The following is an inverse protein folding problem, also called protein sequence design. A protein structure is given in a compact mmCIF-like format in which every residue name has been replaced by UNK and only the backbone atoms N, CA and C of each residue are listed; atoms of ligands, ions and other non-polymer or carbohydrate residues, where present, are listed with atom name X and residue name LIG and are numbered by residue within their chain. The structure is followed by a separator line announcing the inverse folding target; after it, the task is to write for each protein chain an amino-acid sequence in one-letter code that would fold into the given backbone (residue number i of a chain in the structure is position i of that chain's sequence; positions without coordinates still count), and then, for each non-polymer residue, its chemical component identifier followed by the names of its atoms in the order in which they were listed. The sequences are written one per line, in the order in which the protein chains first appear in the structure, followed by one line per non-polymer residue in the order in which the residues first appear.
data_IF_850748376688
#
_entry.id   IF_850748376688
#
_cell.length_a   1.000
_cell.length_b   1.000
_cell.length_c   1.000
_cell.angle_alpha   90.00
_cell.angle_beta   90.00
_cell.angle_gamma   90.00
#
_symmetry.space_group_name_H-M   'P 1'
#
loop_
_entity.id
_entity.type
_entity.pdbx_description
1 polymer ?
#
# COMPACT_ATOMS: atom_id res chain seq x y z
N UNK A 1 15.00 12.38 -62.21
CA UNK A 1 16.24 12.45 -61.28
C UNK A 1 16.53 11.71 -60.26
N UNK A 2 17.45 11.01 -59.43
CA UNK A 2 17.54 10.41 -58.82
C UNK A 2 18.26 10.85 -57.52
N UNK A 3 18.19 10.56 -56.32
CA UNK A 3 18.59 11.37 -55.57
C UNK A 3 19.18 10.04 -54.66
N UNK A 4 20.48 10.60 -54.39
CA UNK A 4 21.67 9.80 -53.33
C UNK A 4 21.52 10.65 -52.18
N UNK A 5 21.44 9.89 -51.33
CA UNK A 5 21.44 10.05 -49.46
C UNK A 5 22.95 9.32 -49.49
N UNK A 6 24.05 10.46 -48.72
CA UNK A 6 25.23 9.86 -48.00
C UNK A 6 24.94 9.99 -46.52
N UNK A 7 25.17 8.92 -45.46
CA UNK A 7 25.55 8.81 -44.11
C UNK A 7 26.59 8.12 -43.87
N UNK A 8 27.48 8.39 -43.04
CA UNK A 8 28.69 7.62 -42.41
C UNK A 8 29.43 6.30 -43.15
N UNK A 9 29.59 6.74 -44.63
CA UNK A 9 30.03 5.97 -45.97
C UNK A 9 28.89 5.22 -46.41
N UNK A 10 28.17 5.10 -46.16
CA UNK A 10 27.23 4.73 -46.94
C UNK A 10 26.10 5.70 -47.89
N UNK A 11 25.97 5.34 -48.86
CA UNK A 11 25.57 5.55 -50.80
C UNK A 11 23.99 4.93 -50.33
N UNK A 12 22.88 5.36 -50.35
CA UNK A 12 21.59 4.88 -50.32
C UNK A 12 20.90 5.61 -51.43
N UNK A 13 20.42 4.83 -52.56
CA UNK A 13 19.12 5.58 -53.54
C UNK A 13 17.90 5.87 -53.09
N UNK A 14 17.30 6.82 -52.52
CA UNK A 14 15.87 7.10 -52.73
C UNK A 14 15.39 7.28 -53.98
N UNK A 15 14.02 6.61 -54.11
CA UNK A 15 13.23 6.27 -55.43
C UNK A 15 12.24 7.09 -55.05
N UNK A 16 12.73 8.50 -55.44
CA UNK A 16 11.65 9.64 -54.46
C UNK A 16 11.76 11.13 -55.77
N UNK A 17 10.92 12.10 -55.55
CA UNK A 17 11.48 13.88 -55.66
C UNK A 17 12.38 13.94 -54.43
N UNK A 18 12.83 15.55 -54.97
CA UNK A 18 13.53 16.15 -53.79
C UNK A 18 12.81 16.66 -52.62
N UNK A 19 11.71 16.63 -53.15
CA UNK A 19 10.38 17.41 -52.23
C UNK A 19 9.93 16.25 -51.18
N UNK A 20 9.86 15.09 -51.84
CA UNK A 20 9.49 14.23 -51.01
C UNK A 20 10.60 13.58 -50.05
N UNK A 21 11.84 13.47 -50.33
CA UNK A 21 13.14 13.29 -49.62
C UNK A 21 12.78 14.61 -48.46
N UNK A 22 13.06 15.52 -48.50
CA UNK A 22 13.48 16.80 -47.79
C UNK A 22 12.33 16.67 -46.68
N UNK A 23 10.80 16.33 -46.82
CA UNK A 23 9.71 15.90 -45.67
C UNK A 23 9.98 14.69 -45.26
N UNK A 24 11.14 13.57 -46.05
CA UNK A 24 10.87 12.39 -44.76
C UNK A 24 11.79 12.32 -44.30
N UNK A 25 12.70 13.43 -44.52
CA UNK A 25 14.07 13.75 -43.89
C UNK A 25 13.63 14.73 -42.74
N UNK A 26 13.21 15.52 -42.75
CA UNK A 26 12.73 16.49 -41.26
C UNK A 26 11.56 15.65 -40.55
N UNK A 27 10.93 14.92 -41.35
CA UNK A 27 9.94 13.73 -40.30
C UNK A 27 10.97 13.09 -39.72
N UNK A 28 11.99 12.19 -40.14
CA UNK A 28 12.49 11.73 -39.46
C UNK A 28 13.92 12.26 -38.51
N UNK A 29 14.28 13.24 -38.47
CA UNK A 29 15.11 14.23 -37.47
C UNK A 29 14.18 14.66 -36.08
N UNK A 30 12.66 15.12 -36.92
CA UNK A 30 11.97 15.45 -35.50
C UNK A 30 11.56 13.91 -34.60
N UNK A 31 11.71 12.82 -35.07
CA UNK A 31 11.27 11.51 -34.87
C UNK A 31 12.27 11.42 -33.56
N UNK A 32 13.05 11.60 -34.33
CA UNK A 32 14.54 11.62 -33.94
C UNK A 32 15.31 12.36 -32.44
N UNK A 33 15.14 13.77 -32.57
CA UNK A 33 14.63 14.55 -31.81
C UNK A 33 13.38 14.20 -30.54
N UNK A 34 12.55 14.04 -30.87
CA UNK A 34 11.78 13.50 -30.01
C UNK A 34 11.83 12.29 -29.12
N UNK A 35 12.35 11.16 -29.45
CA UNK A 35 12.62 9.92 -28.49
C UNK A 35 14.02 10.39 -28.23
N UNK A 36 14.88 11.18 -28.43
CA UNK A 36 15.98 11.56 -27.61
C UNK A 36 15.54 12.46 -26.06
N UNK A 37 14.59 13.04 -26.40
CA UNK A 37 14.37 14.15 -25.60
C UNK A 37 13.36 13.52 -24.29
N UNK A 38 12.90 12.28 -24.69
CA UNK A 38 12.11 11.14 -24.24
C UNK A 38 12.69 10.59 -23.14
N UNK A 39 14.28 9.93 -23.68
CA UNK A 39 14.80 9.18 -23.32
C UNK A 39 15.52 9.84 -22.53
N UNK A 40 15.99 11.23 -22.20
CA UNK A 40 16.61 12.13 -21.39
C UNK A 40 15.70 12.39 -20.30
N UNK A 41 14.55 12.92 -20.61
CA UNK A 41 13.61 12.56 -19.66
C UNK A 41 13.59 11.54 -18.69
N UNK A 42 13.72 10.29 -18.93
CA UNK A 42 13.37 8.86 -18.01
C UNK A 42 14.74 9.03 -17.20
N UNK A 43 15.98 9.30 -18.03
CA UNK A 43 17.23 9.33 -17.37
C UNK A 43 17.71 9.99 -16.20
N UNK A 44 17.00 11.51 -16.69
CA UNK A 44 16.82 12.56 -15.44
C UNK A 44 15.67 12.21 -13.96
N UNK A 45 14.78 11.47 -14.61
CA UNK A 45 13.99 10.69 -13.13
C UNK A 45 14.41 9.99 -12.85
N UNK A 46 15.02 8.77 -13.31
CA UNK A 46 16.12 7.65 -12.89
C UNK A 46 16.62 8.31 -11.94
N UNK A 47 18.00 9.12 -12.02
CA UNK A 47 18.84 9.84 -11.76
C UNK A 47 18.60 10.47 -10.78
N UNK A 48 17.23 11.07 -10.48
CA UNK A 48 16.69 12.09 -9.11
C UNK A 48 16.13 10.97 -8.12
N UNK A 49 15.72 10.23 -8.50
CA UNK A 49 15.39 9.13 -7.71
C UNK A 49 16.29 7.41 -7.43
N UNK A 50 17.44 7.97 -8.17
CA UNK A 50 18.40 6.92 -6.91
C UNK A 50 19.15 7.64 -6.14
N UNK A 51 19.29 9.43 -6.06
CA UNK A 51 20.31 10.32 -5.33
C UNK A 51 19.50 10.70 -4.42
N UNK A 52 18.05 10.31 -4.42
CA UNK A 52 17.41 10.86 -3.15
C UNK A 52 17.73 9.98 -1.56
N UNK A 53 18.30 10.79 -1.01
CA UNK A 53 18.68 10.28 0.52
C UNK A 53 17.42 9.48 0.89
N UNK A 54 17.88 8.08 1.34
CA UNK A 54 16.41 7.02 2.01
C UNK A 54 16.50 7.69 2.88
N UNK A 55 15.05 8.03 3.55
CA UNK A 55 15.09 8.81 5.22
C UNK A 55 15.45 7.89 5.92
N UNK A 56 16.53 8.69 7.16
CA UNK A 56 17.22 8.14 8.00
C UNK A 56 15.74 7.86 8.92
N UNK A 57 15.49 6.31 9.49
CA UNK A 57 14.50 6.11 10.39
C UNK A 57 14.97 6.52 11.60
N UNK A 58 14.49 7.29 12.19
CA UNK A 58 14.39 8.04 13.56
C UNK A 58 14.24 7.13 14.42
N UNK A 59 14.84 6.42 15.21
CA UNK A 59 14.83 5.48 16.13
C UNK A 59 13.86 6.16 17.32
N UNK A 60 13.42 7.25 17.58
CA UNK A 60 12.71 7.83 18.48
C UNK A 60 11.32 7.74 18.08
N UNK A 61 11.02 8.21 16.55
CA UNK A 61 10.08 8.19 16.15
C UNK A 61 9.49 6.46 15.90
N UNK A 62 10.45 5.49 15.67
CA UNK A 62 9.83 4.51 15.44
C UNK A 62 9.41 3.62 17.42
N UNK A 63 10.18 4.20 17.76
CA UNK A 63 9.28 3.73 19.44
C UNK A 63 8.64 4.30 19.58
N UNK A 64 8.09 5.72 19.83
CA UNK A 64 6.66 6.19 19.63
C UNK A 64 5.86 5.60 18.93
N UNK A 65 5.79 5.59 17.74
CA UNK A 65 4.82 4.67 16.83
C UNK A 65 4.34 3.09 17.25
N UNK A 66 5.74 2.62 17.73
CA UNK A 66 5.35 1.07 18.64
C UNK A 66 4.93 1.29 19.69
N UNK A 67 5.17 2.49 20.65
CA UNK A 67 4.05 2.80 22.13
C UNK A 67 2.75 3.17 21.56
N UNK A 68 2.21 3.44 20.32
CA UNK A 68 0.75 4.08 19.75
C UNK A 68 0.31 2.93 19.28
N UNK A 69 0.96 2.16 18.77
CA UNK A 69 0.36 0.76 18.13
C UNK A 69 0.18 0.03 19.64
N UNK A 70 0.88 0.09 20.71
CA UNK A 70 0.35 -0.64 21.97
C UNK A 70 -0.83 -0.33 22.49
N UNK A 71 -0.67 0.84 22.32
CA UNK A 71 -1.94 1.38 23.36
C UNK A 71 -3.59 1.34 22.17
N UNK A 72 -3.32 1.28 21.12
CA UNK A 72 -4.31 1.36 20.49
C UNK A 72 -4.97 -0.50 20.48
N UNK A 73 -3.76 -1.18 20.96
CA UNK A 73 -4.30 -3.15 20.91
C UNK A 73 -4.40 -2.93 22.18
N UNK A 74 -4.11 -2.09 23.16
CA UNK A 74 -4.93 -2.25 24.60
C UNK A 74 -6.71 -1.75 24.87
N UNK A 75 -6.71 -0.45 24.15
CA UNK A 75 -7.74 -0.06 23.63
C UNK A 75 -8.49 -0.93 23.30
N UNK A 76 -8.33 -1.78 22.44
CA UNK A 76 -8.87 -2.60 21.45
C UNK A 76 -9.29 -3.79 22.28
N UNK A 77 -8.48 -4.59 23.01
CA UNK A 77 -8.82 -5.47 24.00
C UNK A 77 -9.59 -5.26 25.37
N UNK A 78 -9.64 -3.75 25.45
CA UNK A 78 -10.88 -3.56 26.98
C UNK A 78 -12.07 -3.52 26.40
N UNK A 79 -12.22 -3.00 25.43
CA UNK A 79 -13.20 -2.87 24.24
C UNK A 79 -13.83 -3.95 24.06
N UNK A 80 -13.10 -4.61 23.36
CA UNK A 80 -13.95 -6.61 22.94
C UNK A 80 -14.08 -7.04 24.54
N UNK A 81 -13.40 -6.92 25.70
CA UNK A 81 -13.68 -7.66 27.37
C UNK A 81 -15.39 -6.76 27.65
N UNK A 82 -15.13 -5.55 27.26
CA UNK A 82 -16.57 -5.09 27.81
C UNK A 82 -17.85 -5.56 26.97
N UNK A 83 -17.75 -5.26 25.90
CA UNK A 83 -18.77 -6.11 24.42
C UNK A 83 -18.91 -7.87 25.14
N UNK A 84 -18.01 -8.41 25.01
CA UNK A 84 -17.99 -9.85 25.84
C UNK A 84 -18.51 -9.46 27.07
N UNK A 85 -18.70 -9.08 27.95
CA UNK A 85 -19.64 -8.66 29.28
C UNK A 85 -20.64 -8.66 29.08
N UNK A 86 -21.27 -7.50 28.49
CA UNK A 86 -22.02 -7.27 27.64
C UNK A 86 -22.95 -8.78 27.02
N UNK A 87 -22.46 -8.88 26.46
CA UNK A 87 -23.34 -10.00 25.65
C UNK A 87 -23.47 -11.35 26.27
N UNK A 88 -22.52 -11.75 27.79
CA UNK A 88 -22.72 -12.43 28.36
C UNK A 88 -23.84 -12.23 29.53
N UNK A 89 -23.63 -10.90 29.72
CA UNK A 89 -24.60 -10.59 31.29
C UNK A 89 -26.45 -10.61 30.75
N UNK A 90 -26.38 -10.07 28.94
CA UNK A 90 -27.59 -10.24 28.49
C UNK A 90 -27.74 -11.82 28.21
N UNK A 91 -27.24 -13.05 28.16
CA UNK A 91 -27.10 -14.41 27.82
C UNK A 91 -27.63 -14.92 29.08
N UNK A 92 -26.95 -14.54 30.28
CA UNK A 92 -27.53 -14.70 31.45
C UNK A 92 -28.41 -14.50 32.51
N UNK A 93 -29.26 -13.52 31.35
CA UNK A 93 -30.87 -12.72 32.16
C UNK A 93 -31.81 -13.78 31.73
N UNK A 94 -32.36 -14.59 32.79
CA UNK A 94 -33.57 -15.78 32.64
C UNK A 94 -34.77 -15.21 31.76
N UNK A 95 -34.50 -13.45 32.49
CA UNK A 95 -35.91 -13.46 31.34
C UNK A 95 -35.61 -13.08 29.77
N UNK A 96 -34.95 -13.58 29.24
CA UNK A 96 -34.92 -13.65 27.98
C UNK A 96 -35.15 -14.52 27.61
N UNK A 97 -35.26 -15.73 28.21
CA UNK A 97 -35.66 -17.31 27.58
C UNK A 97 -37.17 -16.99 27.92
N UNK A 98 -38.04 -16.37 28.74
CA UNK A 98 -39.61 -16.09 28.91
C UNK A 98 -40.10 -15.41 27.46
N UNK A 99 -39.66 -14.83 26.67
CA UNK A 99 -40.30 -14.16 25.54
C UNK A 99 -40.49 -15.49 24.75
N UNK A 100 -41.45 -14.57 23.77
CA UNK A 100 -41.87 -15.63 22.74
C UNK A 100 -40.77 -15.83 21.73
N UNK A 101 -39.96 -14.26 21.73
CA UNK A 101 -38.52 -14.63 20.61
C UNK A 101 -37.25 -14.84 20.92
N UNK A 102 -37.33 -15.16 22.55
CA UNK A 102 -36.44 -15.33 23.46
C UNK A 102 -35.22 -16.37 22.50
N UNK A 103 -35.47 -17.52 22.31
CA UNK A 103 -34.39 -18.44 22.04
C UNK A 103 -33.70 -17.54 20.61
N UNK A 104 -34.35 -17.28 19.65
CA UNK A 104 -33.99 -16.53 18.36
C UNK A 104 -32.72 -15.73 18.76
N UNK A 105 -33.37 -14.27 19.74
CA UNK A 105 -32.02 -13.60 20.36
C UNK A 105 -30.72 -14.10 20.97
N UNK A 106 -31.27 -15.25 21.53
CA UNK A 106 -29.85 -16.09 22.58
C UNK A 106 -29.37 -16.76 21.49
N UNK A 107 -29.92 -16.99 20.58
CA UNK A 107 -29.18 -17.62 19.26
C UNK A 107 -27.97 -16.68 18.73
N UNK A 108 -28.83 -15.37 18.34
CA UNK A 108 -27.91 -13.85 17.80
C UNK A 108 -26.92 -13.88 18.60
N UNK A 109 -27.42 -13.77 19.87
CA UNK A 109 -26.23 -13.39 20.99
C UNK A 109 -25.51 -14.56 21.24
N UNK A 110 -25.84 -15.63 20.91
CA UNK A 110 -24.36 -16.42 21.25
C UNK A 110 -23.62 -16.54 19.43
N UNK A 111 -23.80 -16.10 18.46
CA UNK A 111 -22.88 -16.40 17.74
C UNK A 111 -21.97 -15.01 17.33
N UNK A 112 -22.99 -13.68 17.73
CA UNK A 112 -22.16 -12.80 18.04
C UNK A 112 -21.24 -12.53 19.43
N UNK A 113 -21.36 -13.49 20.31
CA UNK A 113 -20.29 -13.73 21.45
C UNK A 113 -19.31 -14.64 20.98
N UNK A 114 -19.78 -15.48 20.05
CA UNK A 114 -18.26 -16.53 19.36
C UNK A 114 -17.33 -15.86 18.60
N UNK A 115 -18.16 -14.59 17.81
CA UNK A 115 -17.12 -13.49 16.82
C UNK A 115 -16.43 -12.74 17.75
N UNK A 116 -17.22 -12.45 18.81
CA UNK A 116 -16.49 -11.59 19.96
C UNK A 116 -14.61 -12.37 20.93
N UNK A 117 -15.29 -13.63 21.06
CA UNK A 117 -13.96 -13.74 21.26
C UNK A 117 -13.14 -14.53 20.76
N UNK A 118 -13.18 -14.37 18.75
CA UNK A 118 -12.51 -14.42 18.13
C UNK A 118 -11.84 -13.52 18.04
N UNK A 119 -12.55 -12.47 18.50
CA UNK A 119 -11.64 -11.02 17.50
C UNK A 119 -11.03 -10.12 18.71
N UNK A 120 -11.64 -11.26 20.07
CA UNK A 120 -10.06 -10.39 21.38
C UNK A 120 -9.29 -11.47 21.35
N UNK A 121 -8.87 -12.73 21.25
CA UNK A 121 -8.03 -13.80 20.74
C UNK A 121 -7.09 -13.09 19.83
N UNK A 122 -7.36 -12.39 18.77
CA UNK A 122 -6.68 -11.83 17.79
C UNK A 122 -6.41 -10.71 18.11
N UNK A 123 -6.71 -9.79 19.30
CA UNK A 123 -6.73 -8.74 19.47
C UNK A 123 -5.42 -8.95 20.47
N UNK A 124 -5.24 -9.49 21.48
CA UNK A 124 -4.61 -10.16 22.38
C UNK A 124 -2.86 -10.51 21.77
N UNK A 125 -2.94 -11.45 20.19
CA UNK A 125 -1.93 -11.74 19.36
C UNK A 125 -1.89 -10.62 18.60
N UNK A 126 -2.55 -8.78 18.79
CA UNK A 126 -1.65 -8.14 18.17
C UNK A 126 -1.00 -7.44 19.28
N UNK A 127 -1.72 -7.43 20.55
CA UNK A 127 -1.67 -6.80 21.84
C UNK A 127 0.22 -7.54 22.08
N UNK A 128 0.37 -8.66 22.23
CA UNK A 128 1.37 -9.39 22.41
C UNK A 128 2.50 -8.81 20.68
N UNK A 129 2.23 -8.92 20.34
CA UNK A 129 2.92 -8.45 18.90
C UNK A 129 3.31 -7.27 18.89
N UNK A 130 2.76 -6.26 19.45
CA UNK A 130 3.02 -4.47 19.63
C UNK A 130 4.22 -4.70 21.05
N UNK A 131 3.56 -5.02 21.94
CA UNK A 131 4.61 -5.37 23.14
C UNK A 131 6.25 -5.51 23.06
N UNK A 132 6.58 -7.11 21.72
CA UNK A 132 7.35 -7.33 21.64
C UNK A 132 8.16 -6.03 20.58
N UNK A 133 7.21 -5.21 19.74
CA UNK A 133 7.58 -4.02 19.16
C UNK A 133 8.60 -3.14 19.86
N UNK A 134 7.91 -2.61 20.75
CA UNK A 134 8.35 -1.88 21.79
C UNK A 134 9.21 -2.31 22.77
N UNK A 135 9.74 -3.39 23.26
CA UNK A 135 11.09 -4.17 23.79
C UNK A 135 11.89 -4.07 23.16
N UNK A 136 11.76 -4.28 21.67
CA UNK A 136 12.92 -4.69 20.82
C UNK A 136 13.28 -3.28 20.44
N UNK A 137 12.72 -1.82 20.21
CA UNK A 137 13.19 -0.86 20.27
C UNK A 137 13.40 0.02 21.47
N UNK A 138 12.95 -0.59 22.81
CA UNK A 138 13.16 0.33 23.80
C UNK A 138 15.24 0.05 23.63
N UNK A 139 15.64 1.03 24.60
CA UNK A 139 16.66 0.57 24.87
C UNK A 139 17.32 0.22 26.26
N UNK A 140 18.11 -0.62 25.79
CA UNK A 140 19.01 -1.24 26.94
C UNK A 140 19.52 -0.94 28.15
#
# INVERSE_FOLDING_TARGET
TRIWILHERRMTEFAGSFAEWEEVSTERAHAAAVSAAEEQGLRQVHEHQRVAPKPKQDPRKELRRAQQELEVAEARVTELESRVAQVVGALEDPALYTRPEGAAKAHTLGAELETLKRDLDAALERWTAATEQVEMRAPR
#
